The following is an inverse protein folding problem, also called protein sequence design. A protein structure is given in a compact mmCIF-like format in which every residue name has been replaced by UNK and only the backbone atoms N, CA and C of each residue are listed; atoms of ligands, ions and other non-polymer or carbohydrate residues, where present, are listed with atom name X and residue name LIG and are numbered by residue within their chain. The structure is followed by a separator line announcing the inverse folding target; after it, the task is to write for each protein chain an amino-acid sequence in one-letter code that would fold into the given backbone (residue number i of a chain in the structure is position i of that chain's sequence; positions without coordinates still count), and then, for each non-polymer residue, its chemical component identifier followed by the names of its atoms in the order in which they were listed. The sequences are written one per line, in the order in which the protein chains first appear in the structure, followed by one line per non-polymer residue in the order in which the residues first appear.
data_IF_027163238096
#
_entry.id   IF_027163238096
#
_cell.length_a   1.000
_cell.length_b   1.000
_cell.length_c   1.000
_cell.angle_alpha   90.00
_cell.angle_beta   90.00
_cell.angle_gamma   90.00
#
_symmetry.space_group_name_H-M   'P 1'
#
loop_
_entity.id
_entity.type
_entity.pdbx_description
1 polymer ?
#
# COMPACT_ATOMS: atom_id res chain seq x y z
N UNK A 1 -14.78 -0.36 17.37
CA UNK A 1 -13.12 0.47 16.54
C UNK A 1 -12.16 -0.09 16.32
N UNK A 2 -12.32 -0.57 14.53
CA UNK A 2 -11.11 -1.44 14.57
C UNK A 2 -9.93 -1.00 13.75
N UNK A 3 -9.81 0.11 14.26
CA UNK A 3 -8.18 0.23 14.30
C UNK A 3 -7.78 2.22 15.08
N UNK A 4 -6.92 2.21 15.71
CA UNK A 4 -6.48 3.79 16.39
C UNK A 4 -6.49 4.62 14.83
N UNK A 5 -6.68 6.09 15.23
CA UNK A 5 -6.17 6.68 14.08
C UNK A 5 -4.81 6.82 13.55
N UNK A 6 -3.46 6.63 14.96
CA UNK A 6 -2.52 6.00 14.78
C UNK A 6 -2.29 5.21 13.89
N UNK A 7 -2.45 4.19 13.78
CA UNK A 7 -2.70 3.02 12.78
C UNK A 7 -3.22 3.33 11.17
N UNK A 8 -4.50 4.39 11.21
CA UNK A 8 -4.70 4.23 9.69
C UNK A 8 -3.64 5.49 9.34
N UNK A 9 -3.32 6.55 10.23
CA UNK A 9 -1.95 7.52 9.71
C UNK A 9 -0.90 6.33 9.41
N UNK A 10 -0.38 5.61 9.88
CA UNK A 10 0.49 4.46 9.85
C UNK A 10 -0.05 4.06 8.15
N UNK A 11 -0.54 3.05 8.16
CA UNK A 11 -1.20 2.35 7.23
C UNK A 11 -1.53 3.10 5.72
N UNK A 12 -1.58 4.39 6.07
CA UNK A 12 -1.90 5.38 4.87
C UNK A 12 -0.57 5.81 4.38
N UNK A 13 0.55 6.62 5.47
CA UNK A 13 1.90 6.23 4.90
C UNK A 13 2.83 4.89 4.14
N UNK A 14 2.43 4.21 5.06
CA UNK A 14 2.96 3.16 4.00
C UNK A 14 2.43 2.75 2.94
N UNK A 15 1.22 2.82 2.27
CA UNK A 15 0.87 2.78 1.48
C UNK A 15 0.91 3.61 0.69
N UNK A 16 1.27 5.02 0.46
CA UNK A 16 2.41 5.66 0.08
C UNK A 16 3.64 5.30 0.02
N UNK A 17 4.64 5.01 0.46
CA UNK A 17 5.27 4.44 0.26
C UNK A 17 5.31 3.29 -0.51
N UNK A 18 4.95 1.90 -0.31
CA UNK A 18 4.33 0.79 -1.08
C UNK A 18 4.37 1.32 -3.09
N UNK A 19 3.26 2.54 -3.05
CA UNK A 19 3.26 3.19 -4.42
C UNK A 19 4.01 3.89 -4.91
N UNK A 20 5.13 4.34 -4.12
CA UNK A 20 6.07 5.30 -4.63
C UNK A 20 7.66 4.17 -5.10
N UNK A 21 7.39 2.66 -4.38
CA UNK A 21 8.41 1.97 -4.60
C UNK A 21 7.99 1.47 -5.85
N UNK A 22 6.99 0.95 -6.10
CA UNK A 22 6.47 0.15 -7.29
C UNK A 22 6.24 1.79 -8.24
N UNK A 23 6.32 2.84 -8.03
CA UNK A 23 5.80 3.45 -9.58
C UNK A 23 7.64 3.62 -9.82
N UNK A 24 8.42 3.72 -8.64
CA UNK A 24 10.32 3.83 -9.06
C UNK A 24 10.56 2.64 -9.49
N UNK A 25 9.86 1.37 -9.67
CA UNK A 25 10.41 0.32 -9.98
C UNK A 25 9.60 0.38 -11.91
N UNK A 26 9.10 0.82 -11.78
CA UNK A 26 8.14 0.88 -13.32
C UNK A 26 8.65 2.14 -14.31
N UNK A 27 9.08 3.09 -13.42
CA UNK A 27 9.99 3.79 -14.09
C UNK A 27 11.26 3.45 -14.15
N UNK A 28 11.74 2.54 -13.73
CA UNK A 28 13.41 1.56 -13.76
C UNK A 28 12.82 0.89 -14.94
N UNK A 29 12.00 -0.33 -15.06
CA UNK A 29 11.79 -0.92 -16.51
C UNK A 29 11.79 -0.29 -17.43
N UNK A 30 10.97 1.26 -17.72
CA UNK A 30 10.94 1.84 -18.64
C UNK A 30 11.68 1.92 -19.02
N UNK A 31 12.75 2.31 -18.14
CA UNK A 31 14.44 2.75 -19.28
C UNK A 31 15.03 2.00 -19.71
N UNK A 32 15.13 0.59 -18.76
CA UNK A 32 15.67 -0.74 -19.45
C UNK A 32 15.33 -1.09 -20.80
N UNK A 33 13.91 -0.72 -20.51
CA UNK A 33 13.11 -1.48 -22.20
C UNK A 33 12.61 -0.21 -23.30
N UNK A 34 12.55 1.04 -22.73
CA UNK A 34 12.78 1.74 -23.95
C UNK A 34 13.87 3.21 -24.16
N UNK A 35 14.79 2.62 -22.96
CA UNK A 35 16.28 3.39 -23.06
C UNK A 35 16.65 4.15 -24.40
N UNK A 36 17.13 5.43 -24.72
CA UNK A 36 16.76 5.83 -25.51
C UNK A 36 18.69 5.30 -26.09
N UNK A 37 18.78 4.49 -26.91
CA UNK A 37 20.21 4.13 -28.06
C UNK A 37 19.65 5.09 -29.17
N UNK A 38 20.29 5.64 -29.80
CA UNK A 38 19.99 6.59 -30.91
C UNK A 38 20.38 5.25 -32.25
N UNK A 39 18.55 5.30 -32.48
CA UNK A 39 18.74 4.06 -34.26
C UNK A 39 19.54 4.67 -34.98
N UNK A 40 20.68 4.90 -35.39
CA UNK A 40 21.64 5.30 -36.20
C UNK A 40 20.64 4.10 -37.60
N UNK A 41 20.05 4.75 -38.52
CA UNK A 41 19.81 4.26 -39.80
C UNK A 41 20.06 2.97 -40.07
N UNK A 42 18.91 2.56 -40.16
CA UNK A 42 18.30 1.16 -41.39
C UNK A 42 17.14 0.72 -41.09
N UNK A 43 16.36 1.59 -42.09
CA UNK A 43 15.26 1.36 -42.84
C UNK A 43 15.45 -0.38 -43.27
N UNK A 44 14.47 -1.31 -42.63
CA UNK A 44 13.87 -2.39 -42.97
C UNK A 44 12.87 -2.59 -42.09
N UNK A 45 11.61 -3.14 -42.74
CA UNK A 45 10.55 -3.21 -42.68
C UNK A 45 10.07 -3.98 -40.87
N UNK A 46 11.17 -4.61 -41.12
CA UNK A 46 11.07 -4.98 -39.37
C UNK A 46 11.64 -4.24 -38.25
N UNK A 47 12.16 -3.28 -38.45
CA UNK A 47 12.30 -2.25 -37.49
C UNK A 47 11.37 -1.37 -36.86
N UNK A 48 10.46 -1.25 -37.87
CA UNK A 48 9.24 -0.44 -37.93
C UNK A 48 8.58 -1.40 -36.55
N UNK A 49 8.25 -2.31 -37.01
CA UNK A 49 7.36 -3.44 -36.21
C UNK A 49 7.95 -3.37 -34.74
N UNK A 50 9.40 -3.34 -34.48
CA UNK A 50 9.77 -3.27 -33.20
C UNK A 50 9.91 -1.84 -32.58
N UNK A 51 9.53 -0.79 -33.46
CA UNK A 51 9.69 0.80 -32.70
C UNK A 51 8.38 0.96 -32.41
N UNK A 52 6.57 -0.15 -32.93
CA UNK A 52 5.40 0.46 -32.73
C UNK A 52 5.11 -0.52 -31.15
N UNK A 53 5.89 -1.61 -31.20
CA UNK A 53 6.34 -2.46 -30.04
C UNK A 53 6.32 -1.88 -28.48
N UNK A 54 7.45 -1.03 -28.81
CA UNK A 54 8.32 -0.81 -27.95
C UNK A 54 7.40 0.89 -27.28
N UNK A 55 7.26 1.38 -28.75
CA UNK A 55 5.79 2.38 -28.02
C UNK A 55 4.89 2.36 -27.20
N UNK A 56 4.08 0.60 -27.90
CA UNK A 56 3.22 0.31 -27.14
C UNK A 56 3.18 -0.03 -25.67
N UNK A 57 4.21 -0.57 -25.57
CA UNK A 57 4.92 -0.53 -24.48
C UNK A 57 5.28 0.27 -23.42
N UNK A 58 5.75 1.67 -23.80
CA UNK A 58 6.16 2.64 -23.41
C UNK A 58 4.89 3.61 -22.57
N UNK A 59 3.78 3.70 -23.73
CA UNK A 59 2.57 3.57 -23.09
C UNK A 59 1.17 3.21 -22.05
N UNK A 60 1.63 1.64 -21.95
CA UNK A 60 1.15 0.92 -20.78
C UNK A 60 2.03 1.54 -19.68
N UNK A 61 3.40 1.39 -19.64
CA UNK A 61 3.83 1.74 -18.49
C UNK A 61 3.69 3.16 -17.85
N UNK A 62 3.99 3.89 -18.73
CA UNK A 62 3.68 5.69 -18.59
C UNK A 62 2.12 5.52 -18.09
N UNK A 63 1.30 4.33 -18.55
CA UNK A 63 -0.71 4.33 -17.98
C UNK A 63 -0.18 4.07 -16.84
N UNK A 64 0.56 3.00 -16.86
CA UNK A 64 0.71 2.27 -15.07
C UNK A 64 1.52 3.20 -14.13
N UNK A 65 2.23 3.64 -14.32
CA UNK A 65 2.95 5.28 -13.42
C UNK A 65 1.79 6.12 -13.27
N UNK A 66 0.97 6.51 -14.42
CA UNK A 66 0.34 7.53 -13.63
C UNK A 66 -1.00 7.10 -12.80
N UNK A 67 -1.15 5.64 -12.89
CA UNK A 67 -1.95 4.82 -12.00
C UNK A 67 -1.85 4.89 -10.83
N UNK A 68 -0.60 4.90 -10.58
CA UNK A 68 0.53 4.74 -9.55
C UNK A 68 0.35 6.22 -8.56
N UNK A 69 0.42 7.10 -9.62
CA UNK A 69 0.44 8.74 -9.41
C UNK A 69 -0.90 9.34 -9.02
N UNK A 70 -1.69 8.64 -9.40
CA UNK A 70 -3.36 8.88 -8.83
C UNK A 70 -3.66 8.39 -7.12
N UNK A 71 -3.11 7.39 -7.36
CA UNK A 71 -3.28 6.58 -6.08
C UNK A 71 -2.59 7.37 -4.78
N UNK A 72 -1.58 7.44 -5.21
CA UNK A 72 -0.74 8.35 -4.38
C UNK A 72 -0.92 9.51 -3.87
N UNK A 73 -1.53 9.74 -4.57
CA UNK A 73 -2.34 11.32 -4.39
C UNK A 73 -3.29 11.15 -3.52
N UNK A 74 -4.26 10.13 -3.72
CA UNK A 74 -5.66 9.55 -2.81
C UNK A 74 -5.07 9.48 -1.55
N UNK A 75 -3.85 8.54 -1.40
CA UNK A 75 -3.69 7.94 0.05
C UNK A 75 -3.14 9.63 0.69
N UNK A 76 -2.19 10.27 0.27
CA UNK A 76 -1.51 11.30 0.60
C UNK A 76 -3.19 12.31 1.02
N UNK A 77 -3.92 12.41 0.32
CA UNK A 77 -5.36 13.45 0.47
C UNK A 77 -5.75 12.93 1.91
N UNK A 78 -5.72 11.49 2.19
CA UNK A 78 -6.19 11.15 3.07
C UNK A 78 -5.43 11.24 4.38
N UNK A 79 -4.13 11.37 4.56
CA UNK A 79 -3.32 11.55 5.63
C UNK A 79 -3.69 12.90 5.89
N UNK A 80 -3.40 14.06 4.88
CA UNK A 80 -4.04 15.29 4.95
C UNK A 80 -5.40 15.59 5.87
N UNK A 81 -6.71 15.15 5.35
CA UNK A 81 -7.73 14.75 6.00
C UNK A 81 -7.84 14.76 7.79
N UNK A 82 -6.90 13.53 7.87
CA UNK A 82 -6.57 12.91 8.98
C UNK A 82 -5.75 13.91 10.17
N UNK A 83 -4.86 14.85 9.32
CA UNK A 83 -4.86 15.76 10.00
C UNK A 83 -5.40 17.15 9.78
N UNK A 84 -6.37 17.08 9.31
CA UNK A 84 -6.94 18.43 9.26
C UNK A 84 -8.19 18.51 10.10
N UNK A 85 -8.53 17.11 10.70
CA UNK A 85 -8.86 16.91 12.32
C UNK A 85 -10.79 17.43 12.25
N UNK A 86 -11.03 17.56 10.75
CA UNK A 86 -12.89 17.66 11.01
C UNK A 86 -13.56 16.98 11.49
N UNK A 87 -13.77 16.40 12.12
CA UNK A 87 -14.20 15.25 12.85
C UNK A 87 -14.05 15.19 14.25
N UNK A 88 -12.99 15.97 15.10
CA UNK A 88 -11.95 15.87 16.19
C UNK A 88 -12.05 14.51 16.36
N UNK A 89 -11.56 13.54 16.10
CA UNK A 89 -11.39 12.42 16.38
C UNK A 89 -10.11 12.07 16.53
N UNK A 90 -9.08 12.58 16.22
CA UNK A 90 -8.01 12.80 16.71
C UNK A 90 -7.46 13.35 18.30
N UNK A 91 -8.22 14.54 18.74
CA UNK A 91 -8.92 15.15 20.10
C UNK A 91 -8.91 14.15 20.78
N UNK A 92 -10.02 13.08 20.25
CA UNK A 92 -10.94 12.17 21.28
C UNK A 92 -9.93 11.10 21.25
N UNK A 93 -8.91 10.62 20.40
CA UNK A 93 -8.07 9.49 20.89
C UNK A 93 -7.23 9.84 22.12
N UNK A 94 -6.35 11.22 21.75
CA UNK A 94 -5.77 12.08 22.81
C UNK A 94 -5.99 12.06 24.28
N UNK A 95 -7.56 12.47 24.04
CA UNK A 95 -8.05 12.47 25.08
C UNK A 95 -8.06 11.00 25.74
N UNK A 96 -9.03 10.07 24.95
CA UNK A 96 -8.58 9.00 25.44
C UNK A 96 -7.23 7.84 26.01
N UNK A 97 -6.45 8.66 25.19
CA UNK A 97 -4.85 7.76 25.63
C UNK A 97 -4.37 8.65 26.79
N UNK A 98 -4.81 9.76 27.24
CA UNK A 98 -4.17 11.24 28.38
C UNK A 98 -5.56 10.27 29.37
N UNK A 99 -6.57 9.65 29.18
CA UNK A 99 -7.16 8.93 30.60
C UNK A 99 -8.33 9.81 30.83
N UNK A 100 -9.00 11.04 30.02
CA UNK A 100 -9.82 11.93 29.91
C UNK A 100 -10.68 11.19 29.31
N UNK A 101 -11.74 10.45 30.16
CA UNK A 101 -13.35 9.87 29.76
C UNK A 101 -14.26 10.79 29.81
N UNK A 102 -15.16 10.93 28.58
CA UNK A 102 -16.66 12.26 29.03
C UNK A 102 -17.28 11.85 29.69
N UNK A 103 -17.67 12.45 30.71
CA UNK A 103 -18.33 11.73 31.84
C UNK A 103 -17.98 11.61 33.39
N UNK A 104 -16.53 11.72 33.26
CA UNK A 104 -15.68 11.07 35.02
C UNK A 104 -14.54 12.30 35.50
N UNK A 105 -14.93 12.91 36.64
CA UNK A 105 -14.01 13.03 37.38
C UNK A 105 -12.52 12.19 37.67
N UNK A 106 -11.92 11.65 37.16
CA UNK A 106 -10.90 11.08 37.57
C UNK A 106 -9.54 10.70 36.14
N UNK A 107 -8.73 11.16 35.83
CA UNK A 107 -7.81 10.56 34.83
C UNK A 107 -7.44 9.34 34.70
N UNK A 108 -7.91 8.65 34.45
CA UNK A 108 -7.29 6.78 34.80
C UNK A 108 -6.90 6.08 33.47
N UNK A 109 -5.79 6.59 33.16
CA UNK A 109 -4.91 6.46 32.07
C UNK A 109 -4.66 4.98 31.79
N UNK A 110 -4.60 3.82 33.22
CA UNK A 110 -4.37 2.55 32.99
C UNK A 110 -5.96 1.81 32.99
N UNK A 111 -6.68 2.39 32.95
CA UNK A 111 -8.48 1.60 32.62
C UNK A 111 -8.39 1.45 31.00
N UNK A 112 -7.43 2.74 30.54
CA UNK A 112 -8.03 2.96 29.10
C UNK A 112 -6.96 1.97 28.39
N UNK A 113 -5.88 1.93 28.60
CA UNK A 113 -4.36 1.03 28.66
C UNK A 113 -4.89 -0.74 28.72
N UNK A 114 -5.44 -0.93 29.77
CA UNK A 114 -5.74 -2.51 30.20
C UNK A 114 -7.11 -2.89 29.02
N UNK A 115 -8.45 -1.76 28.80
CA UNK A 115 -8.99 -2.03 27.85
C UNK A 115 -8.38 -2.49 26.26
N UNK A 116 -7.43 -1.09 26.24
CA UNK A 116 -7.02 -1.50 24.84
C UNK A 116 -6.15 -2.81 24.85
N UNK A 117 -5.58 -3.31 25.38
CA UNK A 117 -4.85 -4.78 25.59
C UNK A 117 -5.96 -6.04 25.30
N UNK A 118 -7.16 -5.62 26.04
CA UNK A 118 -8.18 -6.47 26.30
C UNK A 118 -8.69 -6.93 24.65
N UNK A 119 -8.54 -5.26 24.42
CA UNK A 119 -9.25 -5.52 22.64
C UNK A 119 -8.20 -6.09 21.41
N UNK A 120 -6.97 -5.63 21.95
CA UNK A 120 -5.90 -6.15 20.54
C UNK A 120 -5.54 -7.87 20.71
N UNK A 121 -5.75 -8.12 22.18
CA UNK A 121 -6.04 -9.97 22.51
C UNK A 121 -6.98 -10.98 21.87
N UNK A 122 -8.17 -10.04 22.13
CA UNK A 122 -9.30 -10.56 20.98
C UNK A 122 -9.45 -9.93 20.11
N UNK A 123 -8.88 -9.34 19.09
CA UNK A 123 -8.86 -8.62 18.13
C UNK A 123 -7.53 -10.26 16.81
N UNK A 124 -6.70 -10.57 17.73
CA UNK A 124 -5.82 -12.19 17.39
C UNK A 124 -6.31 -13.25 17.56
N UNK A 125 -7.47 -13.06 18.91
CA UNK A 125 -8.10 -14.44 18.91
C UNK A 125 -9.05 -14.47 17.83
N UNK A 126 -10.11 -13.49 17.35
CA UNK A 126 -11.13 -13.50 16.09
C UNK A 126 -10.06 -13.78 14.88
N UNK A 127 -8.89 -13.29 14.74
CA UNK A 127 -8.45 -13.55 13.76
C UNK A 127 -7.54 -14.61 13.49
N UNK A 128 -7.35 -15.58 14.42
CA UNK A 128 -7.39 -16.93 14.78
C UNK A 128 -8.11 -17.56 14.35
N UNK A 129 -9.10 -17.38 14.45
CA UNK A 129 -10.63 -17.90 14.78
C UNK A 129 -10.62 -18.20 12.95
N UNK A 130 -10.87 -16.59 12.66
CA UNK A 130 -11.37 -16.53 11.14
C UNK A 130 -10.49 -16.81 10.13
N UNK A 131 -9.27 -17.55 10.38
CA UNK A 131 -8.26 -18.49 9.81
C UNK A 131 -8.35 -19.92 9.71
N UNK A 132 -8.42 -20.04 11.00
CA UNK A 132 -8.99 -21.76 11.21
C UNK A 132 -10.01 -22.08 10.37
N UNK A 133 -10.87 -21.01 10.86
CA UNK A 133 -12.49 -21.50 9.86
C UNK A 133 -12.00 -21.38 8.26
N UNK A 134 -11.23 -20.82 7.77
CA UNK A 134 -10.67 -20.20 6.18
C UNK A 134 -9.56 -21.18 5.47
N UNK A 135 -8.87 -22.71 6.70
CA UNK A 135 -8.23 -23.41 5.89
C UNK A 135 -7.05 -22.79 5.55
N UNK A 136 -6.88 -21.24 6.15
CA UNK A 136 -5.22 -20.81 5.71
C UNK A 136 -4.28 -20.79 6.82
N UNK A 137 -3.26 -21.80 6.54
CA UNK A 137 -2.21 -21.58 7.84
C UNK A 137 -1.61 -19.87 7.90
N UNK A 138 -1.21 -19.64 8.85
CA UNK A 138 -0.77 -18.11 8.51
C UNK A 138 0.65 -17.96 8.93
N UNK A 139 1.49 -19.70 8.99
CA UNK A 139 2.93 -19.51 9.13
C UNK A 139 3.49 -19.25 7.62
N UNK A 140 3.26 -19.54 6.46
CA UNK A 140 3.37 -18.84 5.20
C UNK A 140 3.50 -17.87 4.79
N UNK A 141 4.69 -17.04 4.95
CA UNK A 141 4.76 -15.65 4.49
C UNK A 141 4.56 -15.86 3.09
N UNK A 142 3.83 -14.64 2.55
CA UNK A 142 3.56 -15.11 1.09
C UNK A 142 5.11 -14.82 0.00
N UNK A 143 5.21 -15.50 -0.61
CA UNK A 143 6.61 -16.56 -1.11
C UNK A 143 6.48 -15.44 -2.17
N UNK A 144 7.08 -14.70 -2.47
CA UNK A 144 7.07 -13.96 -3.71
C UNK A 144 7.71 -14.64 -4.69
N UNK A 145 7.23 -15.22 -5.26
CA UNK A 145 7.24 -16.20 -6.58
C UNK A 145 8.21 -15.61 -7.43
N UNK A 146 8.98 -15.60 -7.42
CA UNK A 146 10.39 -15.18 -8.27
C UNK A 146 9.62 -14.92 -9.78
N UNK A 147 9.64 -13.03 -10.68
CA UNK A 147 9.03 -13.39 -11.52
C UNK A 147 9.39 -13.68 -12.95
N UNK A 148 10.57 -14.75 -12.57
CA UNK A 148 10.97 -15.41 -13.63
C UNK A 148 10.06 -17.14 -13.99
N UNK A 149 9.44 -17.33 -12.99
CA UNK A 149 8.75 -18.57 -12.79
C UNK A 149 7.32 -17.95 -13.41
N UNK A 150 6.70 -17.18 -13.34
CA UNK A 150 5.32 -16.81 -13.94
C UNK A 150 5.76 -16.76 -15.04
N UNK A 151 7.06 -16.36 -15.80
CA UNK A 151 7.29 -16.59 -17.70
C UNK A 151 7.15 -18.11 -18.12
N UNK A 152 7.74 -18.36 -17.35
CA UNK A 152 8.12 -19.82 -17.90
C UNK A 152 6.64 -20.84 -17.81
N UNK A 153 6.15 -20.39 -16.79
CA UNK A 153 4.69 -21.27 -16.92
C UNK A 153 3.56 -20.86 -17.57
N UNK A 154 3.61 -19.90 -18.31
CA UNK A 154 2.93 -19.14 -19.20
C UNK A 154 3.35 -19.24 -20.42
N UNK A 155 4.55 -19.77 -20.88
CA UNK A 155 4.92 -20.54 -22.53
C UNK A 155 5.03 -21.63 -22.45
N UNK A 156 4.47 -22.62 -21.46
CA UNK A 156 3.91 -24.20 -21.43
C UNK A 156 2.63 -24.50 -22.01
#
# INVERSE_FOLDING_TARGET
MSASLLEHLRASHEEVERVEKAAAQLLLLQDQRCGTAPSSSSSSSSSVLKGEKRKREKLRLDWAVADMLSRMQESAQKCLEIYGDGDNLRKDEIGFLGGQREGGGGNDVWVNFYERIRQIREFHRKRAMTAAAQGTDLSVAPEMKDPQALVEEANQ
#
